data_IF_672949300563
#
_entry.id   IF_672949300563
#
_cell.length_a   1.000
_cell.length_b   1.000
_cell.length_c   1.000
_cell.angle_alpha   90.00
_cell.angle_beta   90.00
_cell.angle_gamma   90.00
#
_symmetry.space_group_name_H-M   'P 1'
#
loop_
_entity.id
_entity.type
_entity.pdbx_description
1 polymer ?
#
# COMPACT_ATOMS: atom_id res chain seq x y z
N UNK A 1 -12.60 17.03 6.26
CA UNK A 1 -12.15 17.87 5.05
C UNK A 1 -10.89 17.43 4.37
N UNK A 2 -9.96 17.05 3.84
CA UNK A 2 -8.85 16.31 3.52
C UNK A 2 -9.05 15.43 2.64
N UNK A 3 -9.82 14.55 3.25
CA UNK A 3 -10.14 13.26 2.31
C UNK A 3 -10.67 13.63 1.15
N UNK A 4 -12.14 14.17 1.22
CA UNK A 4 -12.55 15.30 0.24
C UNK A 4 -11.55 16.24 -0.84
N UNK A 5 -10.73 17.02 -0.28
CA UNK A 5 -10.41 17.84 -1.09
C UNK A 5 -9.14 16.85 -2.25
N UNK A 6 -8.44 15.76 -1.28
CA UNK A 6 -7.75 14.76 -2.51
C UNK A 6 -8.51 14.31 -3.71
N UNK A 7 -9.64 13.56 -3.69
CA UNK A 7 -10.51 13.26 -4.57
C UNK A 7 -11.01 14.37 -5.81
N UNK A 8 -11.10 15.74 -4.96
CA UNK A 8 -11.30 17.03 -5.79
C UNK A 8 -10.15 17.35 -6.82
N UNK A 9 -9.21 17.01 -6.26
CA UNK A 9 -8.06 17.48 -7.23
C UNK A 9 -7.47 16.13 -8.31
N UNK A 10 -8.10 15.46 -8.66
CA UNK A 10 -7.76 14.06 -9.05
C UNK A 10 -6.60 13.29 -8.56
N UNK A 11 -6.61 13.36 -7.63
CA UNK A 11 -5.19 13.07 -6.77
C UNK A 11 -5.20 11.25 -6.76
N UNK A 12 -6.59 10.72 -6.50
CA UNK A 12 -6.52 8.97 -6.36
C UNK A 12 -5.97 8.59 -7.36
N UNK A 13 -6.12 8.51 -8.32
CA UNK A 13 -5.38 8.07 -9.62
C UNK A 13 -3.37 8.63 -9.49
N UNK A 14 -2.88 9.37 -9.37
CA UNK A 14 -2.27 9.60 -8.69
C UNK A 14 -1.46 8.77 -7.35
N UNK A 15 -2.24 8.47 -6.61
CA UNK A 15 -1.92 8.06 -5.15
C UNK A 15 -2.01 6.69 -5.75
N UNK A 16 -2.89 5.80 -6.57
CA UNK A 16 -3.16 4.50 -6.93
C UNK A 16 -1.98 3.91 -7.91
N UNK A 17 -1.55 5.19 -8.86
CA UNK A 17 -0.46 4.99 -9.62
C UNK A 17 1.35 4.94 -8.80
N UNK A 18 1.21 5.51 -7.57
CA UNK A 18 2.74 5.72 -6.82
C UNK A 18 2.85 4.08 -6.35
N UNK A 19 1.69 2.82 -6.36
CA UNK A 19 1.55 1.76 -6.01
C UNK A 19 2.69 0.81 -7.33
N UNK A 20 2.82 1.51 -8.47
CA UNK A 20 3.65 0.73 -9.20
C UNK A 20 4.86 1.12 -9.44
N UNK A 21 5.45 -0.02 -9.79
CA UNK A 21 6.82 0.24 -10.04
C UNK A 21 7.45 1.28 -11.12
N UNK A 22 8.36 2.55 -10.72
CA UNK A 22 9.70 1.70 -9.59
C UNK A 22 9.67 2.33 -8.44
N UNK A 23 8.17 2.02 -7.61
CA UNK A 23 8.19 3.07 -6.65
C UNK A 23 8.79 1.92 -5.19
N UNK A 24 9.19 2.34 -4.56
CA UNK A 24 10.39 1.33 -2.88
C UNK A 24 8.94 0.96 -1.80
N UNK A 25 9.43 0.28 -1.29
CA UNK A 25 8.66 -0.55 -0.25
C UNK A 25 8.40 0.73 1.05
N UNK A 26 9.19 1.59 1.32
CA UNK A 26 8.88 2.70 2.40
C UNK A 26 7.87 3.57 2.17
N UNK A 27 7.57 3.78 0.26
CA UNK A 27 6.74 4.98 -0.13
C UNK A 27 5.64 4.00 -0.15
N UNK A 28 5.69 2.80 -0.74
CA UNK A 28 4.31 1.87 -1.00
C UNK A 28 3.71 1.61 0.10
N UNK A 29 4.13 1.10 1.35
CA UNK A 29 3.75 1.28 3.03
C UNK A 29 2.74 2.65 3.07
N UNK A 30 3.72 3.62 2.70
CA UNK A 30 3.10 4.93 2.96
C UNK A 30 1.69 4.99 2.47
N UNK A 31 1.98 4.74 1.08
CA UNK A 31 0.03 4.84 0.32
C UNK A 31 -0.78 3.63 0.49
N UNK A 32 -0.70 2.81 0.76
CA UNK A 32 -1.18 1.97 1.52
C UNK A 32 -2.46 2.33 2.78
N UNK A 33 -1.34 3.03 4.11
CA UNK A 33 -1.61 3.91 4.81
C UNK A 33 -2.92 4.80 4.53
N UNK A 34 -2.20 5.48 3.10
CA UNK A 34 -3.29 6.50 2.47
C UNK A 34 -4.48 6.14 2.38
N UNK A 35 -4.20 5.19 1.06
CA UNK A 35 -5.61 4.49 0.69
C UNK A 35 -6.49 4.38 1.54
N UNK A 36 -6.38 3.22 2.69
CA UNK A 36 -6.55 2.74 3.93
C UNK A 36 -7.79 4.50 4.19
N UNK A 37 -6.71 5.57 4.52
CA UNK A 37 -7.73 6.30 5.41
C UNK A 37 -8.33 7.24 4.95
N UNK A 38 -8.54 6.82 2.85
CA UNK A 38 -9.34 7.86 1.83
C UNK A 38 -10.61 6.64 1.84
N UNK A 39 -10.22 5.68 2.45
CA UNK A 39 -11.71 4.23 2.07
C UNK A 39 -12.29 4.53 3.15
N UNK A 40 -11.46 5.22 4.47
CA UNK A 40 -12.99 5.68 5.18
C UNK A 40 -14.43 6.39 4.72
N UNK A 41 -13.96 6.98 3.85
CA UNK A 41 -14.99 7.68 3.00
C UNK A 41 -15.79 7.39 2.25
N UNK A 42 -16.64 6.62 2.13
CA UNK A 42 -17.50 6.11 1.65
C UNK A 42 -17.50 6.72 -0.42
N UNK A 43 -17.55 7.44 -0.02
CA UNK A 43 -17.51 8.85 -1.41
C UNK A 43 -16.67 8.77 -2.38
N UNK A 44 -15.28 7.68 -1.41
CA UNK A 44 -14.40 7.30 -2.08
C UNK A 44 -14.22 6.04 -2.46
N UNK A 45 -15.08 5.16 -2.38
CA UNK A 45 -15.27 3.72 -2.41
C UNK A 45 -15.16 3.42 -4.45
N UNK A 46 -16.07 3.92 -5.13
CA UNK A 46 -16.13 4.33 -6.56
C UNK A 46 -14.62 4.55 -7.12
N UNK A 47 -14.17 5.91 -6.74
CA UNK A 47 -12.88 6.26 -7.62
C UNK A 47 -12.04 5.15 -7.42
N UNK A 48 -11.89 4.46 -5.68
CA UNK A 48 -11.16 3.84 -5.71
C UNK A 48 -10.97 2.64 -6.40
N UNK A 49 -11.79 2.07 -6.86
CA UNK A 49 -12.40 0.97 -7.40
C UNK A 49 -12.10 1.28 -9.13
N UNK A 50 -12.41 2.11 -9.47
CA UNK A 50 -12.34 2.37 -11.00
C UNK A 50 -11.04 2.42 -11.77
N UNK A 51 -10.17 3.60 -10.40
CA UNK A 51 -8.70 3.36 -10.59
C UNK A 51 -7.83 1.99 -10.35
N UNK A 52 -8.35 0.76 -9.68
CA UNK A 52 -7.79 0.08 -9.76
C UNK A 52 -7.25 -0.73 -8.54
N UNK A 53 -7.28 0.16 -7.42
CA UNK A 53 -6.47 0.46 -6.26
C UNK A 53 -6.79 -1.59 -5.63
N UNK A 54 -7.90 -1.57 -5.78
CA UNK A 54 -8.09 -3.00 -4.85
C UNK A 54 -7.27 -4.14 -5.74
N UNK A 55 -6.83 -4.19 -7.12
CA UNK A 55 -6.09 -5.25 -7.51
C UNK A 55 -4.33 -4.99 -7.60
N UNK A 56 -4.36 -4.01 -7.19
CA UNK A 56 -2.84 -3.56 -7.00
C UNK A 56 -2.53 -3.73 -5.60
N UNK A 57 -3.24 -3.71 -4.69
CA UNK A 57 -3.36 -3.99 -3.53
C UNK A 57 -3.05 -5.69 -2.90
N UNK A 58 -4.45 -6.17 -4.04
CA UNK A 58 -3.81 -7.94 -3.64
C UNK A 58 -2.59 -8.16 -4.86
N UNK A 59 -2.13 -7.84 -5.54
CA UNK A 59 -0.59 -8.19 -6.40
C UNK A 59 0.26 -8.13 -5.24
N UNK A 60 0.26 -6.56 -4.38
CA UNK A 60 1.04 -6.69 -3.63
C UNK A 60 1.13 -7.40 -2.32
N UNK A 61 0.13 -7.60 -1.84
CA UNK A 61 -0.32 -9.00 -0.93
C UNK A 61 0.01 -9.73 -1.27
N UNK A 62 -0.12 -10.00 -2.35
CA UNK A 62 0.72 -11.69 -2.77
C UNK A 62 2.04 -12.01 -2.71
N UNK A 63 2.53 -10.48 -3.25
CA UNK A 63 3.93 -10.63 -3.21
C UNK A 63 5.00 -10.34 -2.00
N UNK A 64 4.22 -9.52 -0.83
CA UNK A 64 4.62 -9.49 0.36
C UNK A 64 3.99 -10.67 1.44
N UNK A 65 3.60 -11.54 1.22
CA UNK A 65 3.23 -12.59 1.79
C UNK A 65 4.22 -13.80 0.95
N UNK A 66 4.19 -14.01 -0.38
CA UNK A 66 5.58 -14.89 -0.85
C UNK A 66 6.53 -15.02 -0.31
N UNK A 67 7.24 -13.07 -0.08
CA UNK A 67 8.53 -12.95 0.22
C UNK A 67 8.07 -12.93 2.24
N UNK A 68 7.63 -12.98 2.70
CA UNK A 68 7.46 -13.63 3.74
C UNK A 68 7.43 -15.18 3.68
N UNK A 69 6.97 -16.16 3.25
CA UNK A 69 7.29 -17.38 2.73
C UNK A 69 8.03 -18.01 2.39
N UNK A 70 9.25 -16.91 1.71
CA UNK A 70 10.66 -17.72 1.28
C UNK A 70 11.75 -17.17 2.65
N UNK A 71 11.18 -15.93 3.40
CA UNK A 71 12.14 -15.50 4.47
C UNK A 71 12.03 -16.65 5.66
N UNK A 72 10.88 -17.50 5.81
CA UNK A 72 10.63 -18.34 6.96
C UNK A 72 11.54 -19.48 6.64
N UNK A 73 11.77 -19.86 4.90
CA UNK A 73 12.32 -20.82 5.06
C UNK A 73 13.31 -20.92 5.09
N UNK A 74 14.59 -19.52 4.85
CA UNK A 74 16.01 -19.66 4.82
C UNK A 74 16.28 -19.49 6.40
N UNK A 75 15.35 -19.32 7.33
CA UNK A 75 15.74 -19.23 9.04
C UNK A 75 16.42 -17.88 9.08
N UNK A 76 16.59 -17.26 8.42
CA UNK A 76 17.02 -15.51 8.43
C UNK A 76 15.89 -14.79 8.85
N UNK A 77 15.29 -14.80 10.07
CA UNK A 77 14.40 -14.04 10.49
C UNK A 77 14.96 -12.89 11.37
N UNK A 78 14.40 -11.96 10.30
CA UNK A 78 14.65 -10.79 10.99
C UNK A 78 16.20 -9.68 9.97
N UNK A 79 16.47 -10.11 9.11
CA UNK A 79 17.87 -9.38 8.55
C UNK A 79 17.45 -8.56 7.23
N UNK A 80 16.55 -9.23 6.40
CA UNK A 80 16.06 -8.38 4.91
C UNK A 80 14.55 -7.87 4.40
N UNK A 81 14.00 -7.54 5.56
CA UNK A 81 12.87 -6.40 5.42
C UNK A 81 13.48 -5.16 4.98
N UNK A 82 13.78 -5.23 3.12
CA UNK A 82 13.65 -4.25 2.34
C UNK A 82 14.18 -3.02 3.09
N UNK A 83 15.21 -2.75 3.27
CA UNK A 83 15.73 -1.25 3.51
C UNK A 83 15.05 -0.71 4.70
N UNK A 84 14.80 -1.39 5.68
CA UNK A 84 15.44 -0.33 7.27
C UNK A 84 13.74 -0.22 7.87
N UNK A 85 12.67 -1.04 7.30
CA UNK A 85 11.37 -0.61 7.91
C UNK A 85 11.34 -1.76 8.56
N UNK A 86 11.49 -1.98 9.85
CA UNK A 86 11.01 -3.50 10.96
C UNK A 86 9.59 -2.95 11.17
N UNK A 87 9.04 -4.48 10.82
CA UNK A 87 7.39 -4.69 11.32
C UNK A 87 7.30 -4.74 12.58
N UNK A 88 7.80 -3.58 13.45
CA UNK A 88 6.84 -3.54 14.42
C UNK A 88 6.17 -1.85 14.66
N UNK A 89 6.27 -1.56 13.60
CA UNK A 89 4.55 -0.57 13.39
C UNK A 89 3.72 -0.88 12.17
N UNK A 90 3.18 -1.96 12.03
CA UNK A 90 1.58 -2.47 11.93
C UNK A 90 0.71 -2.79 12.98
N UNK A 91 0.70 -1.71 14.54
CA UNK A 91 0.36 -1.52 14.84
C UNK A 91 -0.32 0.31 14.20
N UNK A 92 -1.81 0.27 13.38
CA UNK A 92 -1.84 1.45 13.13
C UNK A 92 -2.87 2.32 14.57
#
# INVERSE_FOLDING_TARGET
>A
MAQNAVRLNYGIQTIVNLLNPPSRWPLVKAVIGLIRNLALCQANHAPLREYGAIHLLVILLNRAFTDTQRVSRTGLFFRSFLGGVVVKTLTW
#
